data_IF_561545990690
#
_entry.id   IF_561545990690
#
_cell.length_a   1.000
_cell.length_b   1.000
_cell.length_c   1.000
_cell.angle_alpha   90.00
_cell.angle_beta   90.00
_cell.angle_gamma   90.00
#
_symmetry.space_group_name_H-M   'P 1'
#
loop_
_entity.id
_entity.type
_entity.pdbx_description
1 polymer ?
#
# COMPACT_ATOMS: atom_id res chain seq x y z
N UNK A 1 -6.72 -1.61 19.33
CA UNK A 1 -6.22 -0.05 18.67
C UNK A 1 -5.45 0.06 17.64
N UNK A 2 -4.20 -0.82 17.42
CA UNK A 2 -3.39 -1.14 16.26
C UNK A 2 -3.73 -1.16 15.06
N UNK A 3 -4.82 -1.66 15.01
CA UNK A 3 -5.48 -1.90 13.45
C UNK A 3 -5.77 -0.68 12.62
N UNK A 4 -5.87 0.70 13.43
CA UNK A 4 -6.15 1.91 12.65
C UNK A 4 -5.14 2.29 11.94
N UNK A 5 -3.56 1.55 12.10
CA UNK A 5 -2.37 2.07 11.94
C UNK A 5 -3.06 1.45 9.98
N UNK A 6 -3.67 0.54 9.65
CA UNK A 6 -4.37 -0.09 8.36
C UNK A 6 -4.72 1.20 7.55
N UNK A 7 -5.38 1.36 8.04
CA UNK A 7 -6.82 2.65 7.25
C UNK A 7 -5.73 3.83 7.17
N UNK A 8 -5.24 4.14 8.17
CA UNK A 8 -4.21 5.54 7.97
C UNK A 8 -3.10 5.46 7.05
N UNK A 9 -2.97 3.99 6.57
CA UNK A 9 -1.99 3.40 5.62
C UNK A 9 -2.91 3.37 4.06
N UNK A 10 -3.68 3.60 4.12
CA UNK A 10 -4.54 3.48 3.04
C UNK A 10 -5.11 4.91 2.55
N UNK A 11 -5.50 5.90 3.37
CA UNK A 11 -5.69 7.35 3.47
C UNK A 11 -4.54 7.96 2.91
N UNK A 12 -3.47 7.38 3.46
CA UNK A 12 -2.19 8.10 2.90
C UNK A 12 -1.44 7.99 1.91
N UNK A 13 -1.76 6.80 1.76
CA UNK A 13 -1.41 6.36 -0.13
C UNK A 13 -2.38 6.86 -1.26
N UNK A 14 -3.84 6.86 -1.03
CA UNK A 14 -4.50 7.82 -1.78
C UNK A 14 -3.97 8.90 -1.76
N UNK A 15 -4.04 9.85 -0.90
CA UNK A 15 -3.25 11.55 -0.56
C UNK A 15 -2.41 11.54 -1.15
N UNK A 16 -0.95 10.82 -0.95
CA UNK A 16 0.67 11.03 -1.50
C UNK A 16 0.55 10.46 -2.79
N UNK A 17 -0.09 9.05 -3.39
CA UNK A 17 0.70 8.75 -4.34
C UNK A 17 -0.50 9.05 -5.44
N UNK A 18 -1.74 9.97 -5.38
CA UNK A 18 -2.72 10.40 -6.32
C UNK A 18 -2.68 8.89 -7.41
N UNK A 19 -3.14 7.52 -6.29
CA UNK A 19 -3.74 6.67 -7.06
C UNK A 19 -5.15 6.45 -7.16
N UNK A 20 -5.67 6.53 -8.47
CA UNK A 20 -7.20 5.90 -7.93
C UNK A 20 -6.94 4.37 -7.95
N UNK A 21 -7.91 4.18 -6.91
CA UNK A 21 -8.52 2.49 -6.47
C UNK A 21 -9.48 2.59 -6.69
N UNK A 22 -10.35 1.59 -7.60
CA UNK A 22 -11.00 1.09 -7.70
C UNK A 22 -12.13 1.00 -6.33
N UNK A 23 -13.72 1.53 -6.89
CA UNK A 23 -14.47 0.68 -5.23
C UNK A 23 -14.34 -0.47 -4.84
N UNK A 24 -13.69 -1.48 -5.66
CA UNK A 24 -13.95 -2.98 -5.39
C UNK A 24 -12.32 -3.18 -4.90
N UNK A 25 -11.16 -2.22 -5.34
CA UNK A 25 -9.96 -2.18 -4.45
C UNK A 25 -9.90 -1.97 -3.08
N UNK A 26 -10.88 -1.10 -2.64
CA UNK A 26 -11.32 0.00 -1.36
C UNK A 26 -11.84 -1.36 -0.55
N UNK A 27 -12.75 -2.00 -1.31
CA UNK A 27 -13.17 -3.53 -0.19
C UNK A 27 -12.21 -4.06 -0.01
N UNK A 28 -11.39 -4.81 -0.93
CA UNK A 28 -10.91 -5.77 -0.65
C UNK A 28 -9.62 -5.38 0.31
N UNK A 29 -9.36 -3.78 0.72
CA UNK A 29 -8.44 -3.20 1.38
C UNK A 29 -8.86 -3.69 2.60
N UNK A 30 -9.93 -3.12 3.19
CA UNK A 30 -10.98 -2.70 4.33
C UNK A 30 -11.28 -4.60 4.70
N UNK A 31 -10.96 -5.61 4.22
CA UNK A 31 -11.46 -6.68 3.66
C UNK A 31 -10.20 -7.60 4.53
N UNK A 32 -9.09 -7.17 3.84
CA UNK A 32 -7.46 -7.50 4.47
C UNK A 32 -7.26 -7.01 5.93
N UNK A 33 -7.55 -5.56 6.02
CA UNK A 33 -7.54 -5.09 7.55
C UNK A 33 -8.36 -6.02 8.54
N UNK A 34 -9.89 -6.28 8.24
CA UNK A 34 -10.75 -6.79 9.16
C UNK A 34 -9.95 -8.56 9.55
N UNK A 35 -9.63 -9.07 8.24
CA UNK A 35 -9.06 -10.39 8.67
C UNK A 35 -7.94 -10.10 9.51
N UNK A 36 -7.08 -9.29 8.76
CA UNK A 36 -5.85 -9.30 10.31
C UNK A 36 -6.44 -8.85 11.47
N UNK A 37 -7.66 -8.09 11.53
CA UNK A 37 -7.89 -7.33 13.25
C UNK A 37 -8.39 -8.77 13.47
N UNK A 38 -9.04 -9.65 13.39
CA UNK A 38 -9.85 -10.97 13.67
C UNK A 38 -8.59 -11.65 14.09
N UNK A 39 -7.42 -12.13 13.58
CA UNK A 39 -6.49 -12.57 13.60
C UNK A 39 -5.72 -12.16 15.23
N UNK A 40 -5.33 -10.91 15.01
CA UNK A 40 -4.59 -10.38 16.04
C UNK A 40 -5.24 -10.46 17.57
N UNK A 41 -6.87 -10.15 17.62
CA UNK A 41 -7.97 -10.30 18.62
C UNK A 41 -7.55 -11.43 19.90
N UNK A 42 -7.58 -12.70 18.64
CA UNK A 42 -7.11 -14.38 19.24
C UNK A 42 -5.67 -13.83 20.24
N UNK A 43 -4.93 -13.18 19.83
CA UNK A 43 -3.97 -13.42 20.42
C UNK A 43 -3.76 -12.30 21.76
N UNK A 44 -4.22 -11.29 21.69
CA UNK A 44 -4.72 -10.55 22.73
C UNK A 44 -6.06 -10.69 23.80
N UNK A 45 -6.52 -11.87 23.22
CA UNK A 45 -7.76 -12.26 24.53
C UNK A 45 -6.89 -13.04 25.33
N UNK A 46 -5.79 -14.00 25.35
CA UNK A 46 -5.19 -14.68 25.91
C UNK A 46 -4.26 -14.00 27.49
N UNK A 47 -4.30 -12.84 27.28
CA UNK A 47 -3.17 -11.94 28.29
C UNK A 47 -4.24 -10.84 29.41
N UNK A 48 -3.99 -11.08 30.59
CA UNK A 48 -5.43 -10.21 31.01
C UNK A 48 -4.09 -8.92 31.57
N UNK A 49 -2.62 -9.02 31.81
CA UNK A 49 -2.61 -8.01 31.81
C UNK A 49 -2.64 -7.09 30.90
N UNK A 50 -2.56 -7.39 29.97
CA UNK A 50 -2.39 -6.36 28.54
C UNK A 50 -3.91 -5.87 28.49
N UNK A 51 -5.33 -6.17 28.75
CA UNK A 51 -5.93 -5.76 28.75
C UNK A 51 -6.41 -4.97 29.89
N UNK A 52 -5.81 -4.99 30.78
CA UNK A 52 -5.42 -4.20 32.53
C UNK A 52 -5.25 -2.76 31.75
N UNK A 53 -3.93 -2.88 31.08
CA UNK A 53 -3.10 -2.00 30.39
C UNK A 53 -3.96 -1.06 29.49
N UNK A 54 -4.39 -1.02 28.68
CA UNK A 54 -5.34 -1.01 27.44
C UNK A 54 -6.59 -0.30 28.31
N UNK A 55 -7.20 -0.85 29.13
CA UNK A 55 -8.16 -0.09 30.19
C UNK A 55 -7.59 0.76 30.44
N UNK A 56 -6.78 0.87 31.26
CA UNK A 56 -6.09 2.45 32.23
C UNK A 56 -5.63 3.47 30.87
N UNK A 57 -5.08 2.87 29.90
CA UNK A 57 -4.42 4.13 28.63
C UNK A 57 -6.37 4.25 28.68
N UNK A 58 -6.80 4.14 28.06
CA UNK A 58 -8.02 4.18 27.61
C UNK A 58 -8.69 5.94 28.31
N UNK A 59 -8.44 5.80 29.50
CA UNK A 59 -8.84 6.96 30.04
C UNK A 59 -8.49 8.17 30.12
N UNK A 60 -7.44 8.05 29.53
CA UNK A 60 -6.19 9.32 29.24
C UNK A 60 -6.00 9.97 27.81
N UNK A 61 -6.48 10.87 27.75
CA UNK A 61 -6.71 11.49 26.24
C UNK A 61 -5.48 11.61 25.69
N UNK A 62 -4.45 12.24 26.31
CA UNK A 62 -3.24 11.94 26.22
C UNK A 62 -3.03 10.54 25.29
N UNK A 63 -3.06 9.37 25.85
CA UNK A 63 -3.17 8.45 25.13
C UNK A 63 -3.33 7.93 23.67
N UNK A 64 -4.59 8.63 23.65
CA UNK A 64 -5.14 8.69 21.96
C UNK A 64 -4.42 9.47 21.27
N UNK A 65 -3.62 10.65 21.59
CA UNK A 65 -3.24 11.48 20.76
C UNK A 65 -1.85 10.83 20.23
N UNK A 66 -0.87 10.20 21.51
CA UNK A 66 0.35 9.41 21.13
C UNK A 66 -0.06 8.09 20.33
N UNK A 67 -1.31 7.48 20.40
CA UNK A 67 -1.81 6.28 19.81
C UNK A 67 -1.75 6.81 18.02
N UNK A 68 -2.38 7.87 17.80
CA UNK A 68 -2.91 7.91 16.44
C UNK A 68 -1.50 8.65 16.05
N UNK A 69 -0.32 9.11 16.96
CA UNK A 69 1.09 9.79 16.19
C UNK A 69 1.53 8.36 15.64
N UNK A 70 1.58 7.87 16.73
CA UNK A 70 2.22 6.08 16.22
C UNK A 70 1.83 5.77 15.11
N UNK A 71 0.47 5.87 14.67
CA UNK A 71 0.47 4.86 13.47
C UNK A 71 0.21 6.01 12.07
N UNK A 72 0.28 7.21 12.76
CA UNK A 72 0.10 7.96 11.13
C UNK A 72 2.14 8.37 10.53
N UNK A 73 2.34 8.84 11.93
CA UNK A 73 3.77 8.73 11.16
C UNK A 73 4.69 7.81 10.77
N UNK A 74 4.67 6.47 10.69
CA UNK A 74 5.08 5.40 10.48
C UNK A 74 4.36 5.44 9.01
N UNK A 75 3.12 5.31 9.00
CA UNK A 75 2.52 5.19 7.66
C UNK A 75 2.61 6.00 6.64
N UNK A 76 3.05 7.47 6.96
CA UNK A 76 3.43 8.22 6.36
C UNK A 76 4.50 8.27 5.93
N UNK A 77 5.62 7.85 6.88
CA UNK A 77 7.01 7.20 6.56
C UNK A 77 7.22 6.26 5.08
N UNK A 78 6.21 4.88 5.32
CA UNK A 78 6.28 4.31 4.61
C UNK A 78 5.85 4.41 3.20
N UNK A 79 5.13 5.65 3.04
CA UNK A 79 4.78 6.03 1.55
C UNK A 79 5.86 6.54 1.24
N UNK A 80 5.98 8.18 1.78
CA UNK A 80 7.21 8.46 1.18
C UNK A 80 8.35 7.59 1.43
N UNK A 81 8.48 6.98 1.61
CA UNK A 81 9.97 5.85 1.16
C UNK A 81 9.27 5.03 0.32
N UNK A 82 8.54 4.92 -0.46
CA UNK A 82 8.19 4.50 -1.45
C UNK A 82 7.86 5.97 -2.54
N UNK A 83 7.43 6.69 -2.44
CA UNK A 83 7.94 7.67 -3.39
C UNK A 83 8.91 8.15 -3.79
N UNK A 84 9.66 8.23 -2.59
CA UNK A 84 11.29 8.72 -2.62
C UNK A 84 11.75 7.86 -3.82
N UNK A 85 11.88 6.51 -3.67
CA UNK A 85 12.32 5.45 -4.29
C UNK A 85 11.94 5.54 -5.50
N UNK A 86 10.59 5.24 -6.05
CA UNK A 86 9.95 5.45 -6.98
C UNK A 86 10.13 7.03 -8.04
N UNK A 87 10.19 8.09 -7.17
CA UNK A 87 10.45 9.61 -8.23
C UNK A 87 11.88 9.44 -9.00
N UNK A 88 13.18 8.59 -8.14
CA UNK A 88 14.24 8.93 -9.13
C UNK A 88 14.83 7.73 -9.25
N UNK A 89 13.91 7.35 -10.55
CA UNK A 89 14.57 5.85 -10.94
C UNK A 89 15.94 6.01 -11.47
N UNK A 90 16.75 7.19 -11.54
CA UNK A 90 17.88 7.47 -12.62
C UNK A 90 18.83 7.48 -11.39
N UNK A 91 18.96 7.42 -10.19
CA UNK A 91 19.36 7.35 -9.11
C UNK A 91 19.73 6.10 -9.05
N UNK A 92 20.97 5.16 -7.96
CA UNK A 92 20.55 3.52 -7.73
C UNK A 92 20.21 3.78 -6.52
N UNK A 93 19.24 2.91 -6.37
CA UNK A 93 18.08 2.49 -5.22
C UNK A 93 18.82 2.19 -4.14
N UNK A 94 19.94 1.65 -4.10
CA UNK A 94 21.25 1.58 -2.77
C UNK A 94 21.83 2.66 -2.31
N UNK A 95 21.75 3.86 -2.98
CA UNK A 95 22.28 4.90 -2.62
C UNK A 95 21.24 5.83 -1.24
N UNK A 96 19.92 5.70 -2.39
CA UNK A 96 18.86 6.27 -1.87
C UNK A 96 18.75 6.01 -0.32
N UNK A 97 18.79 4.74 -0.29
CA UNK A 97 18.64 3.56 1.02
C UNK A 97 19.89 3.75 1.93
N UNK A 98 20.82 4.63 1.33
CA UNK A 98 22.07 4.57 2.04
C UNK A 98 21.96 5.72 3.10
N UNK A 99 21.79 7.14 1.99
CA UNK A 99 21.37 7.92 3.20
C UNK A 99 20.29 8.10 3.79
N UNK A 100 19.02 7.19 3.51
CA UNK A 100 17.89 6.78 4.92
C UNK A 100 18.28 6.33 5.69
N UNK A 101 19.17 5.29 6.10
CA UNK A 101 19.37 4.77 6.90
C UNK A 101 20.66 5.08 7.18
N UNK A 102 21.52 6.10 6.97
CA UNK A 102 22.34 7.06 7.73
C UNK A 102 21.74 8.07 8.90
N UNK A 103 20.75 8.86 7.93
CA UNK A 103 19.79 9.91 8.35
C UNK A 103 19.14 8.97 9.52
N UNK A 104 18.70 8.02 9.58
CA UNK A 104 18.05 7.02 10.47
C UNK A 104 18.81 6.74 11.79
N UNK A 105 20.44 6.62 11.35
CA UNK A 105 21.51 6.04 12.29
C UNK A 105 21.29 7.34 12.90
N UNK A 106 21.63 8.34 12.60
CA UNK A 106 21.80 9.64 13.39
C UNK A 106 21.21 10.51 14.18
N UNK A 107 20.15 10.24 13.82
CA UNK A 107 18.33 10.31 14.94
C UNK A 107 18.51 9.51 15.62
N UNK A 108 18.52 8.19 15.75
CA UNK A 108 18.66 7.17 16.61
C UNK A 108 19.73 7.47 17.45
N UNK A 109 20.59 7.50 17.31
CA UNK A 109 21.89 8.18 18.49
C UNK A 109 21.94 9.13 18.97
N UNK A 110 21.33 10.20 18.66
CA UNK A 110 20.90 11.40 19.02
C UNK A 110 20.01 11.39 20.02
N UNK A 111 18.56 10.69 19.35
CA UNK A 111 18.15 10.09 20.81
C UNK A 111 18.21 9.11 21.72
N UNK A 112 19.39 8.18 21.72
CA UNK A 112 19.86 7.62 22.28
C UNK A 112 21.48 8.05 23.57
N UNK A 113 22.00 9.53 23.20
CA UNK A 113 22.51 10.52 23.35
C UNK A 113 21.81 11.31 24.45
N UNK A 114 20.85 11.79 24.03
CA UNK A 114 19.24 12.52 24.53
C UNK A 114 18.69 11.29 25.91
N UNK A 115 18.59 10.21 25.75
CA UNK A 115 17.83 9.49 26.99
C UNK A 115 18.90 9.33 27.72
N UNK A 116 20.20 8.42 27.61
CA UNK A 116 21.47 8.89 28.76
C UNK A 116 21.57 10.31 29.48
N UNK A 117 21.43 11.21 28.65
CA UNK A 117 21.84 12.65 29.63
C UNK A 117 20.82 12.81 30.19
N UNK A 118 19.35 12.27 30.32
CA UNK A 118 18.01 12.62 30.94
C UNK A 118 18.13 11.82 32.22
N UNK A 119 18.72 10.45 31.74
CA UNK A 119 18.54 9.28 32.92
C UNK A 119 19.45 9.71 33.99
N UNK A 120 18.95 9.08 34.93
CA UNK A 120 19.72 9.23 36.45
C UNK A 120 20.79 8.04 36.80
N UNK A 121 20.33 7.09 36.12
CA UNK A 121 21.83 5.81 36.27
C UNK A 121 21.84 5.40 34.64
N UNK A 122 22.06 5.90 34.18
CA UNK A 122 22.61 5.30 32.49
C UNK A 122 23.36 4.12 32.74
N UNK A 123 22.65 2.85 31.86
CA UNK A 123 23.43 1.51 31.93
C UNK A 123 24.37 1.57 30.53
N UNK A 124 25.37 0.55 30.67
CA UNK A 124 26.38 0.89 29.16
C UNK A 124 25.57 0.28 27.93
N UNK A 125 25.18 0.74 27.28
CA UNK A 125 24.45 1.12 26.08
C UNK A 125 24.36 -0.72 25.22
N UNK A 126 25.49 -1.19 25.67
CA UNK A 126 25.66 -2.55 25.32
C UNK A 126 25.60 -3.78 26.29
N UNK A 127 25.15 -3.42 27.34
CA UNK A 127 24.89 -3.96 29.05
C UNK A 127 23.67 -5.39 28.45
N UNK A 128 23.57 -6.43 29.09
CA UNK A 128 22.49 -7.62 28.46
C UNK A 128 22.52 -8.36 27.23
N UNK A 129 23.12 -7.75 26.21
CA UNK A 129 23.58 -7.70 24.94
C UNK A 129 23.37 -9.85 24.55
N UNK A 130 22.71 -10.44 24.19
CA UNK A 130 23.17 -11.83 24.26
C UNK A 130 23.24 -12.29 22.37
N UNK A 131 24.19 -13.50 22.32
CA UNK A 131 24.27 -13.78 20.71
C UNK A 131 22.43 -13.92 20.03
N UNK A 132 21.80 -14.34 20.98
CA UNK A 132 20.16 -14.27 20.54
C UNK A 132 19.71 -12.26 20.02
N UNK A 133 19.88 -11.44 20.92
CA UNK A 133 19.67 -10.23 20.79
C UNK A 133 20.34 -9.35 19.02
N UNK A 134 21.73 -10.17 19.09
CA UNK A 134 22.67 -9.73 17.46
C UNK A 134 21.91 -10.76 16.88
N UNK A 135 21.31 -11.92 16.68
CA UNK A 135 20.50 -12.69 15.61
C UNK A 135 19.61 -11.58 15.37
N UNK A 136 18.73 -11.32 16.39
CA UNK A 136 17.53 -9.98 16.24
C UNK A 136 17.43 -9.07 15.29
N UNK A 137 19.26 -8.66 15.51
CA UNK A 137 19.20 -7.25 15.46
C UNK A 137 19.68 -7.59 13.71
N UNK A 138 20.14 -8.22 13.44
CA UNK A 138 20.54 -8.75 12.18
C UNK A 138 19.26 -9.46 11.23
N UNK A 139 18.48 -10.05 11.74
CA UNK A 139 17.48 -10.52 11.30
C UNK A 139 16.44 -9.44 10.55
N UNK A 140 16.28 -8.07 11.96
CA UNK A 140 15.34 -6.50 11.76
C UNK A 140 16.58 -6.07 10.40
N UNK A 141 17.63 -5.63 10.58
CA UNK A 141 18.08 -5.02 8.69
C UNK A 141 18.05 -5.67 7.80
N UNK A 142 18.28 -7.40 8.15
CA UNK A 142 17.19 -7.84 6.84
C UNK A 142 16.04 -7.61 6.26
N UNK A 143 15.01 -7.82 7.23
CA UNK A 143 14.05 -7.36 6.99
C UNK A 143 13.55 -5.68 6.45
N UNK A 144 14.46 -4.51 6.44
CA UNK A 144 14.35 -3.68 6.52
C UNK A 144 15.27 -3.40 4.62
N UNK A 145 16.06 -4.11 4.54
CA UNK A 145 16.67 -4.03 2.83
C UNK A 145 15.90 -4.82 2.36
N UNK A 146 15.20 -6.04 2.51
CA UNK A 146 14.45 -6.95 2.09
C UNK A 146 13.23 -6.10 1.77
N UNK A 147 12.48 -5.21 2.63
CA UNK A 147 11.74 -4.20 2.56
C UNK A 147 11.81 -2.94 1.75
N UNK A 148 12.78 -2.13 1.23
CA UNK A 148 13.34 -1.16 0.40
C UNK A 148 13.37 -2.12 -0.76
N UNK A 149 14.12 -3.02 -1.38
CA UNK A 149 14.58 -3.94 -2.38
C UNK A 149 12.83 -4.41 -3.08
N UNK A 150 11.88 -4.87 -1.99
CA UNK A 150 9.91 -4.87 -2.42
C UNK A 150 9.53 -3.81 -3.03
N UNK A 151 10.02 -2.35 -2.52
CA UNK A 151 9.33 -1.28 -3.38
C UNK A 151 9.99 -0.84 -4.62
N UNK A 152 10.90 -1.30 -4.96
CA UNK A 152 11.87 -1.39 -6.21
C UNK A 152 10.74 -2.22 -7.57
N UNK A 153 10.50 -3.25 -6.88
CA UNK A 153 9.94 -4.41 -8.14
C UNK A 153 8.55 -4.35 -7.71
N UNK A 154 7.53 -4.09 -6.61
CA UNK A 154 6.15 -4.17 -6.48
C UNK A 154 5.85 -2.99 -5.11
N UNK A 155 4.74 -2.87 -5.35
CA UNK A 155 3.54 -2.21 -4.76
C UNK A 155 3.82 -1.79 -3.12
N UNK A 156 3.51 -0.99 -2.41
CA UNK A 156 2.97 -1.36 -1.11
C UNK A 156 1.98 -2.12 -1.07
N UNK A 157 1.16 -2.05 -1.51
CA UNK A 157 -0.10 -2.86 -1.50
C UNK A 157 0.67 -4.20 -1.38
N UNK A 158 1.14 -5.11 -2.88
CA UNK A 158 1.64 -6.08 -2.60
C UNK A 158 2.99 -6.20 -1.67
N UNK A 159 3.63 -5.48 -0.75
CA UNK A 159 4.43 -6.11 0.65
C UNK A 159 3.34 -6.20 1.67
N UNK A 160 2.16 -5.69 1.67
CA UNK A 160 1.10 -5.98 2.89
C UNK A 160 0.56 -7.20 2.56
N UNK A 161 -0.03 -7.58 1.57
CA UNK A 161 -0.36 -9.15 1.02
C UNK A 161 0.60 -10.15 1.60
N UNK A 162 1.87 -9.93 0.79
CA UNK A 162 3.31 -10.97 0.94
C UNK A 162 3.31 -10.90 2.82
N UNK A 163 3.51 -9.61 3.53
CA UNK A 163 3.97 -9.54 4.92
C UNK A 163 2.62 -10.57 5.63
N UNK A 164 1.43 -10.18 5.07
CA UNK A 164 -0.37 -10.92 5.88
C UNK A 164 0.27 -12.77 5.52
N UNK A 165 0.65 -13.13 4.50
CA UNK A 165 0.51 -13.96 3.66
C UNK A 165 1.59 -15.09 4.91
N UNK A 166 3.00 -14.60 4.48
CA UNK A 166 3.96 -15.31 5.65
C UNK A 166 4.22 -15.14 7.02
N UNK A 167 2.74 -13.92 7.25
CA UNK A 167 2.75 -14.86 8.95
C UNK A 167 1.58 -15.38 9.17
N UNK A 168 0.57 -15.93 8.28
CA UNK A 168 -0.05 -17.04 8.41
C UNK A 168 0.84 -18.02 8.22
N UNK A 169 1.66 -18.55 7.47
CA UNK A 169 2.56 -19.51 7.08
C UNK A 169 3.22 -19.61 8.67
N UNK A 170 3.46 -18.83 8.70
CA UNK A 170 4.50 -18.84 10.68
C UNK A 170 3.75 -19.37 11.20
N UNK A 171 2.25 -18.82 11.69
CA UNK A 171 0.96 -19.55 12.53
C UNK A 171 1.22 -20.75 11.94
N UNK A 172 0.95 -21.55 10.93
CA UNK A 172 0.59 -22.52 10.52
C UNK A 172 2.11 -23.75 10.90
N UNK A 173 3.48 -23.42 10.31
CA UNK A 173 4.46 -23.99 10.66
C UNK A 173 4.31 -24.13 12.61
N UNK A 174 3.99 -22.90 13.21
CA UNK A 174 4.34 -22.70 14.62
C UNK A 174 3.34 -24.20 14.98
N UNK A 175 2.09 -23.92 14.46
CA UNK A 175 1.08 -25.04 15.31
C UNK A 175 1.90 -26.38 14.70
N UNK A 176 2.15 -26.68 13.45
CA UNK A 176 2.63 -28.07 13.02
C UNK A 176 4.13 -28.38 13.91
N UNK A 177 4.71 -27.15 14.26
CA UNK A 177 6.14 -27.86 15.06
C UNK A 177 5.74 -27.90 16.57
N UNK A 178 4.69 -27.06 16.79
CA UNK A 178 4.39 -26.64 18.60
C UNK A 178 3.30 -26.69 19.30
N UNK A 179 2.42 -28.14 18.35
CA UNK A 179 1.43 -28.54 18.57
C UNK A 179 0.77 -27.27 18.93
N UNK A 180 0.25 -26.33 18.59
CA UNK A 180 -0.24 -24.96 18.94
C UNK A 180 -2.22 -25.12 18.47
N UNK A 181 -3.11 -24.98 19.49
CA UNK A 181 -4.35 -25.25 18.94
C UNK A 181 -4.97 -24.06 18.31
N UNK A 182 -4.73 -24.15 16.62
CA UNK A 182 -5.37 -22.69 16.30
C UNK A 182 -6.54 -22.44 16.65
N UNK A 183 -6.94 -21.66 17.10
CA UNK A 183 -8.42 -21.14 17.05
C UNK A 183 -8.98 -20.70 15.71
N UNK A 184 -10.60 -20.92 16.01
CA UNK A 184 -11.40 -20.92 14.54
C UNK A 184 -11.10 -19.27 14.21
N UNK A 185 -11.17 -18.20 15.27
CA UNK A 185 -10.92 -16.84 14.86
C UNK A 185 -9.74 -17.33 13.63
N UNK A 186 -8.64 -17.64 13.87
CA UNK A 186 -7.42 -17.65 13.03
C UNK A 186 -8.30 -18.01 11.41
N UNK A 187 -8.94 -19.30 11.48
CA UNK A 187 -9.83 -19.48 10.27
C UNK A 187 -10.11 -18.60 9.52
N UNK A 188 -11.23 -17.77 10.50
CA UNK A 188 -12.18 -16.87 10.01
C UNK A 188 -11.18 -15.71 9.13
N UNK A 189 -10.15 -15.44 10.18
CA UNK A 189 -9.35 -14.56 9.40
C UNK A 189 -8.24 -14.83 8.29
N UNK A 190 -7.93 -15.86 8.42
CA UNK A 190 -7.24 -16.27 6.93
C UNK A 190 -8.21 -16.30 5.73
N UNK A 191 -9.30 -17.15 6.01
CA UNK A 191 -10.43 -17.13 5.02
C UNK A 191 -10.54 -15.76 4.17
N UNK A 192 -10.46 -14.83 5.16
CA UNK A 192 -10.75 -13.13 4.48
C UNK A 192 -10.18 -12.53 4.13
N UNK A 193 -8.74 -13.01 4.46
CA UNK A 193 -7.12 -12.64 3.61
C UNK A 193 -7.16 -12.95 2.53
N UNK A 194 -7.69 -14.30 1.76
CA UNK A 194 -7.72 -15.19 0.62
C UNK A 194 -8.90 -14.19 -0.12
N UNK A 195 -10.12 -14.37 0.34
CA UNK A 195 -10.59 -13.65 -0.43
C UNK A 195 -10.60 -12.20 -0.74
N UNK A 196 -10.16 -11.37 -0.04
CA UNK A 196 -9.27 -10.05 -0.13
C UNK A 196 -8.45 -9.82 -1.34
N UNK A 197 -7.24 -10.59 -1.10
CA UNK A 197 -6.45 -10.86 -1.88
C UNK A 197 -6.87 -11.24 -3.45
N UNK A 198 -7.78 -12.77 -3.81
CA UNK A 198 -8.69 -12.80 -4.98
C UNK A 198 -9.19 -11.43 -5.54
N UNK A 199 -9.76 -10.98 -4.76
CA UNK A 199 -10.38 -9.98 -5.67
C UNK A 199 -9.97 -8.56 -6.14
N UNK A 200 -8.77 -7.98 -4.83
CA UNK A 200 -7.80 -7.24 -5.14
C UNK A 200 -7.11 -7.50 -6.61
N UNK A 201 -6.36 -8.56 -6.75
CA UNK A 201 -5.35 -9.18 -8.06
C UNK A 201 -6.21 -9.13 -9.34
N UNK A 202 -7.57 -9.72 -9.02
CA UNK A 202 -9.02 -10.00 -10.30
C UNK A 202 -9.52 -8.67 -10.51
N UNK A 203 -9.77 -7.48 -9.55
CA UNK A 203 -10.26 -6.08 -9.97
C UNK A 203 -8.61 -5.38 -10.65
N UNK A 204 -7.56 -5.56 -10.05
CA UNK A 204 -6.63 -4.96 -10.54
C UNK A 204 -6.16 -5.53 -12.04
N UNK A 205 -6.54 -7.12 -12.70
CA UNK A 205 -6.79 -7.55 -13.90
C UNK A 205 -7.30 -6.53 -14.70
N UNK A 206 -8.95 -6.86 -14.35
CA UNK A 206 -10.03 -6.22 -15.19
C UNK A 206 -9.51 -4.70 -15.83
N UNK A 207 -9.11 -3.82 -14.75
CA UNK A 207 -8.49 -2.42 -14.89
C UNK A 207 -7.88 -2.42 -15.74
N UNK A 208 -6.56 -3.33 -15.67
CA UNK A 208 -5.40 -3.38 -16.91
C UNK A 208 -5.95 -3.49 -18.47
N UNK A 209 -6.83 -4.41 -18.53
CA UNK A 209 -7.53 -4.71 -19.56
C UNK A 209 -8.23 -3.95 -20.58
N UNK A 210 -9.62 -3.63 -19.43
CA UNK A 210 -9.85 -2.01 -19.95
C UNK A 210 -9.10 -1.09 -20.48
N UNK A 211 -8.02 -0.75 -19.67
CA UNK A 211 -6.94 0.78 -20.44
C UNK A 211 -6.64 0.06 -21.73
N UNK A 212 -6.22 -1.31 -21.53
CA UNK A 212 -5.31 -1.78 -22.82
C UNK A 212 -6.52 -1.41 -23.91
N UNK A 213 -7.75 -1.92 -23.97
CA UNK A 213 -8.80 -1.86 -24.62
C UNK A 213 -9.24 -0.43 -25.15
N UNK A 214 -9.45 0.69 -23.90
CA UNK A 214 -9.64 1.80 -24.11
C UNK A 214 -8.53 2.58 -25.13
N UNK A 215 -7.22 2.63 -25.02
CA UNK A 215 -5.63 2.79 -25.50
C UNK A 215 -5.84 2.40 -27.16
N UNK A 216 -5.97 1.31 -27.41
CA UNK A 216 -6.59 0.53 -28.54
C UNK A 216 -7.89 1.21 -29.64
N UNK A 217 -8.68 1.63 -28.54
CA UNK A 217 -9.80 2.13 -29.23
C UNK A 217 -9.49 4.05 -29.71
N UNK A 218 -8.68 4.46 -29.07
CA UNK A 218 -8.30 5.64 -28.92
C UNK A 218 -6.82 5.94 -30.01
N UNK A 219 -6.67 4.92 -30.51
CA UNK A 219 -5.82 4.63 -31.73
C UNK A 219 -6.37 4.63 -33.26
N UNK A 220 -7.47 4.16 -33.22
CA UNK A 220 -8.27 3.94 -34.18
C UNK A 220 -9.33 5.08 -35.16
N UNK A 221 -9.19 6.19 -34.15
CA UNK A 221 -10.12 7.71 -34.57
C UNK A 221 -9.07 8.74 -34.98
N UNK A 222 -7.99 8.45 -36.27
CA UNK A 222 -7.84 9.42 -37.06
C UNK A 222 -7.54 8.48 -38.57
N UNK A 223 -7.58 7.57 -39.19
CA UNK A 223 -6.78 7.68 -40.35
C UNK A 223 -7.37 8.95 -41.20
N UNK A 224 -6.67 9.21 -41.73
CA UNK A 224 -7.23 10.60 -42.78
C UNK A 224 -7.17 9.98 -44.17
N UNK A 225 -7.25 8.49 -44.15
CA UNK A 225 -7.93 8.01 -45.68
C UNK A 225 -9.45 8.34 -45.77
N UNK A 226 -9.98 8.91 -45.30
CA UNK A 226 -11.84 9.08 -46.00
C UNK A 226 -12.14 10.45 -46.23
N UNK A 227 -11.33 11.35 -46.26
CA UNK A 227 -11.78 12.85 -46.57
C UNK A 227 -11.49 13.09 -48.13
N UNK A 228 -11.13 12.04 -48.72
CA UNK A 228 -11.00 11.52 -50.42
C UNK A 228 -12.43 10.99 -50.58
N UNK A 229 -13.45 10.25 -49.98
CA UNK A 229 -14.55 9.81 -50.13
C UNK A 229 -15.85 10.79 -50.14
N UNK A 230 -15.82 11.86 -49.73
CA UNK A 230 -16.23 12.63 -49.29
C UNK A 230 -16.55 14.12 -50.48
N UNK A 231 -15.69 13.87 -51.14
CA UNK A 231 -15.26 15.24 -51.94
C UNK A 231 -16.47 14.42 -53.49
N UNK A 232 -16.34 13.14 -53.72
CA UNK A 232 -16.75 12.17 -54.96
C UNK A 232 -18.41 12.15 -55.17
N UNK A 233 -18.51 12.51 -53.95
CA UNK A 233 -20.54 12.69 -53.31
C UNK A 233 -21.03 13.99 -53.00
N UNK A 234 -20.79 14.80 -53.01
CA UNK A 234 -21.04 16.36 -53.38
C UNK A 234 -20.66 16.95 -54.36
N UNK A 235 -20.33 15.92 -55.35
CA UNK A 235 -20.48 16.67 -56.70
C UNK A 235 -21.59 16.61 -57.91
N UNK A 236 -22.34 15.31 -57.27
CA UNK A 236 -23.46 14.77 -57.81
C UNK A 236 -25.46 15.49 -57.65
N UNK A 237 -24.81 16.48 -56.83
CA UNK A 237 -26.44 17.08 -56.31
C UNK A 237 -26.94 18.59 -56.12
N UNK A 238 -25.76 18.82 -56.94
CA UNK A 238 -25.67 20.55 -57.72
C UNK A 238 -26.08 20.83 -58.96
N UNK A 239 -26.45 19.90 -59.92
CA UNK A 239 -26.32 19.77 -61.33
C UNK A 239 -27.74 19.58 -61.90
N UNK A 240 -28.92 20.13 -61.10
CA UNK A 240 -30.34 19.47 -61.76
C UNK A 240 -31.47 20.14 -61.43
N UNK A 241 -31.60 21.51 -61.17
CA UNK A 241 -32.29 23.09 -60.77
C UNK A 241 -31.58 24.21 -61.40
N UNK A 242 -31.69 24.08 -62.90
CA UNK A 242 -31.26 25.35 -63.39
C UNK A 242 -31.65 25.23 -64.82
N UNK A 243 -32.31 24.51 -64.96
CA UNK A 243 -33.20 24.91 -66.53
C UNK A 243 -34.95 25.11 -66.14
N UNK A 244 -35.68 26.37 -66.79
CA UNK A 244 -36.40 26.20 -67.17
C UNK A 244 -37.12 28.21 -67.05
N UNK A 245 -37.15 28.85 -67.73
CA UNK A 245 -37.91 30.05 -67.35
C UNK A 245 -37.92 31.49 -68.39
N UNK A 246 -37.45 31.06 -69.39
CA UNK A 246 -37.58 32.47 -70.21
C UNK A 246 -38.89 33.21 -70.26
N UNK A 247 -39.04 34.85 -70.32
CA UNK A 247 -39.85 35.27 -71.18
C UNK A 247 -40.15 36.79 -71.02
N UNK A 248 -39.51 37.59 -71.67
CA UNK A 248 -39.81 38.60 -71.79
C UNK A 248 -41.12 38.85 -72.46
N UNK A 249 -41.87 40.19 -72.71
CA UNK A 249 -41.60 41.67 -72.95
C UNK A 249 -42.55 42.54 -72.02
N UNK A 250 -42.67 43.90 -72.23
CA UNK A 250 -42.25 44.67 -72.70
C UNK A 250 -41.94 46.34 -72.33
#
# INVERSE_FOLDING_TARGET
LSNLKVVSIALLLKLIMKRTFSILQWEALFLLLLGITINQLSCTASSPAIAQLEAESAKNPVAWVYTLASCTIPAAASVFNEYALKKNFQTSVHLQNFFMYFYGLLFNLAGLLATNLTTTNPAPIFSGYSRVTLILVVNNAMQGILSSLFFKFADTILKKYSSTVATILTALMSAALFGHSLSMHFAIGVSMVFVSMHQFFTTGKTIATEDKAAASRGTFSHSPSMDHLQLHNSGATSARHRTSGAILPR
#
